data_IF_157017502089
#
_entry.id   IF_157017502089
#
_cell.length_a   1.000
_cell.length_b   1.000
_cell.length_c   1.000
_cell.angle_alpha   90.00
_cell.angle_beta   90.00
_cell.angle_gamma   90.00
#
_symmetry.space_group_name_H-M   'P 1'
#
loop_
_entity.id
_entity.type
_entity.pdbx_description
1 polymer ?
#
# COMPACT_ATOMS: atom_id res chain seq x y z
N UNK A 1 -25.23 9.53 -6.90
CA UNK A 1 -24.52 8.62 -5.25
C UNK A 1 -24.21 9.96 -4.44
N UNK A 2 -24.87 9.19 -3.18
CA UNK A 2 -25.02 10.77 -2.50
C UNK A 2 -23.55 11.27 -2.12
N UNK A 3 -23.25 12.61 -1.48
CA UNK A 3 -21.72 13.68 -1.19
C UNK A 3 -21.62 12.70 -0.01
N UNK A 4 -21.98 11.50 0.34
CA UNK A 4 -21.37 10.86 1.64
C UNK A 4 -20.12 9.70 1.50
N UNK A 5 -19.70 9.67 -0.10
CA UNK A 5 -18.21 8.47 -0.62
C UNK A 5 -16.73 9.60 -0.22
N UNK A 6 -17.23 10.47 0.67
CA UNK A 6 -15.59 11.45 0.50
C UNK A 6 -14.66 10.98 1.88
N UNK A 7 -14.00 10.96 1.93
CA UNK A 7 -12.96 10.57 3.08
C UNK A 7 -13.07 12.32 4.17
N UNK A 8 -13.39 11.89 5.11
CA UNK A 8 -13.89 13.16 5.78
C UNK A 8 -13.07 14.44 6.38
N UNK A 9 -11.79 14.41 6.18
CA UNK A 9 -10.94 14.88 6.26
C UNK A 9 -9.17 14.05 6.52
N UNK A 10 -8.63 15.25 5.99
CA UNK A 10 -6.72 14.48 5.99
C UNK A 10 -6.64 13.66 7.40
N UNK A 11 -6.07 12.51 7.47
CA UNK A 11 -6.41 11.81 8.39
C UNK A 11 -4.83 12.50 9.18
N UNK A 12 -4.46 12.35 10.32
CA UNK A 12 -3.68 12.50 11.17
C UNK A 12 -2.31 11.23 11.05
N UNK A 13 -1.02 11.46 11.27
CA UNK A 13 0.14 10.50 10.80
C UNK A 13 -0.22 10.42 12.94
N UNK A 14 0.20 8.88 13.01
CA UNK A 14 0.20 8.44 13.98
C UNK A 14 1.66 7.79 13.85
N UNK A 15 2.34 8.13 15.37
CA UNK A 15 3.51 7.92 15.20
C UNK A 15 3.90 5.93 15.40
N UNK A 16 4.88 5.32 15.36
CA UNK A 16 5.50 4.21 15.63
C UNK A 16 5.76 4.15 17.41
N UNK A 17 4.96 3.19 17.73
CA UNK A 17 4.96 3.16 19.37
C UNK A 17 6.36 1.69 19.39
N UNK A 18 5.99 2.28 21.09
CA UNK A 18 7.27 1.00 21.24
C UNK A 18 6.42 -0.88 21.45
N UNK A 19 5.64 -1.00 20.82
CA UNK A 19 4.47 -2.45 20.55
C UNK A 19 5.37 -2.56 19.06
N UNK A 20 4.75 -1.78 18.31
CA UNK A 20 4.86 -1.74 17.16
C UNK A 20 6.66 -1.22 16.44
N UNK A 21 7.45 -0.99 17.04
CA UNK A 21 9.06 -1.51 17.00
C UNK A 21 9.50 -2.33 17.41
N UNK A 22 8.63 -2.94 18.46
CA UNK A 22 9.74 -4.20 19.33
C UNK A 22 8.88 -5.52 17.61
N UNK A 23 7.47 -5.46 17.17
CA UNK A 23 7.20 -6.28 16.22
C UNK A 23 8.44 -6.40 15.13
N UNK A 24 8.68 -4.67 14.66
CA UNK A 24 9.56 -4.64 13.07
C UNK A 24 10.66 -5.20 13.51
N UNK A 25 11.40 -5.14 15.09
CA UNK A 25 12.92 -5.40 14.97
C UNK A 25 12.58 -6.89 14.41
N UNK A 26 12.00 -7.63 15.75
CA UNK A 26 11.25 -9.06 15.46
C UNK A 26 11.02 -9.38 13.97
N UNK A 27 11.28 -8.61 13.03
CA UNK A 27 10.71 -9.60 11.26
C UNK A 27 12.01 -8.72 10.58
N UNK A 28 12.72 -8.08 11.31
CA UNK A 28 13.83 -7.40 10.31
C UNK A 28 13.64 -6.20 9.30
N UNK A 29 12.44 -5.23 10.10
CA UNK A 29 12.21 -4.53 9.48
C UNK A 29 12.67 -3.34 10.11
N UNK A 30 12.97 -3.29 11.30
CA UNK A 30 13.32 -2.00 12.05
C UNK A 30 15.34 -1.93 12.06
N UNK A 31 15.93 -1.16 11.34
CA UNK A 31 17.54 -1.02 11.11
C UNK A 31 17.50 0.17 11.26
N UNK A 32 18.86 0.69 11.66
CA UNK A 32 19.75 1.71 11.36
C UNK A 32 20.13 1.85 10.24
N UNK A 33 19.52 3.13 9.65
CA UNK A 33 19.36 3.91 8.37
C UNK A 33 20.66 5.05 8.67
N UNK A 34 21.47 5.16 7.32
CA UNK A 34 22.69 6.55 6.93
C UNK A 34 22.06 7.66 6.66
N UNK A 35 21.01 7.78 7.11
CA UNK A 35 19.98 8.94 6.13
C UNK A 35 18.81 8.96 6.75
N UNK A 36 18.21 9.79 7.42
CA UNK A 36 16.88 10.18 7.81
C UNK A 36 16.21 11.64 7.30
N UNK A 37 14.91 10.98 6.86
CA UNK A 37 14.17 12.17 6.24
C UNK A 37 14.37 13.08 6.48
N UNK A 38 14.96 13.56 7.90
CA UNK A 38 14.85 14.84 8.83
C UNK A 38 15.83 15.35 7.67
N UNK A 39 17.23 14.77 7.42
CA UNK A 39 18.50 15.05 6.72
C UNK A 39 17.77 15.40 5.53
N UNK A 40 17.15 15.07 4.63
CA UNK A 40 16.89 15.15 3.36
C UNK A 40 15.95 16.57 3.35
N UNK A 41 15.29 17.23 4.25
CA UNK A 41 15.21 18.43 4.06
C UNK A 41 15.62 19.71 3.97
N UNK A 42 16.99 19.84 4.16
CA UNK A 42 18.11 20.53 4.12
C UNK A 42 18.61 20.82 3.05
N UNK A 43 17.77 20.75 1.60
CA UNK A 43 18.51 21.08 0.56
C UNK A 43 18.37 22.43 0.44
N UNK A 44 18.95 22.91 -0.46
CA UNK A 44 19.34 24.44 -1.35
C UNK A 44 18.67 25.27 -2.04
N UNK A 45 18.24 24.24 -2.87
CA UNK A 45 17.29 24.78 -4.10
C UNK A 45 16.47 23.38 -4.63
N UNK A 46 15.58 23.70 -5.16
CA UNK A 46 14.56 23.05 -5.85
C UNK A 46 13.81 23.54 -7.19
N UNK A 47 13.40 22.96 -8.20
CA UNK A 47 13.06 23.17 -9.77
C UNK A 47 11.58 22.57 -9.54
N UNK A 48 10.73 22.78 -10.53
CA UNK A 48 9.94 22.16 -10.56
C UNK A 48 9.87 20.95 -11.67
N UNK A 49 9.44 19.89 -11.01
CA UNK A 49 9.53 18.54 -12.48
C UNK A 49 8.57 18.22 -13.57
N UNK A 50 8.36 18.56 -14.76
CA UNK A 50 7.51 18.60 -16.09
C UNK A 50 7.56 17.39 -16.31
N UNK A 51 6.06 17.01 -16.82
CA UNK A 51 6.21 15.39 -17.26
C UNK A 51 6.21 16.09 -18.90
N UNK A 52 6.78 14.33 -19.72
CA UNK A 52 7.08 14.50 -20.95
C UNK A 52 5.91 15.52 -22.09
N UNK A 53 4.61 16.28 -21.74
CA UNK A 53 3.75 17.07 -21.96
C UNK A 53 4.15 18.66 -21.88
N UNK A 54 4.89 18.59 -20.39
CA UNK A 54 5.35 19.71 -19.94
C UNK A 54 3.82 20.26 -18.91
N UNK A 55 3.50 19.69 -18.42
CA UNK A 55 2.20 19.41 -17.14
C UNK A 55 2.94 19.38 -15.93
N UNK A 56 2.64 20.12 -14.88
CA UNK A 56 3.52 20.33 -13.72
C UNK A 56 2.80 18.99 -12.83
N UNK A 57 3.78 17.87 -12.62
CA UNK A 57 3.77 17.00 -12.11
C UNK A 57 3.52 17.40 -10.27
N UNK A 58 3.45 18.33 -9.81
CA UNK A 58 3.66 18.86 -8.08
C UNK A 58 4.65 17.73 -7.57
N UNK A 59 6.06 17.20 -8.26
CA UNK A 59 6.81 16.88 -7.43
C UNK A 59 8.17 18.23 -8.00
N UNK A 60 8.93 18.85 -7.34
CA UNK A 60 9.85 19.31 -6.99
C UNK A 60 11.93 18.77 -7.34
N UNK A 61 12.47 19.06 -8.34
CA UNK A 61 14.10 17.92 -8.34
C UNK A 61 14.73 19.14 -7.14
N UNK A 62 15.15 18.40 -6.15
CA UNK A 62 15.76 19.07 -4.94
C UNK A 62 17.56 18.97 -5.05
N UNK A 63 18.05 20.12 -4.47
CA UNK A 63 19.80 20.40 -4.89
C UNK A 63 20.03 20.41 -3.88
N UNK A 64 21.35 19.71 -3.30
CA UNK A 64 22.34 19.77 -2.21
C UNK A 64 23.38 20.71 -2.23
N UNK A 65 24.11 21.25 -1.38
CA UNK A 65 25.08 21.80 -1.76
C UNK A 65 26.21 20.64 -2.27
N UNK A 66 27.58 21.24 -3.51
CA UNK A 66 28.37 19.95 -3.46
C UNK A 66 28.92 19.21 -2.57
N UNK A 67 29.80 19.97 -1.24
CA UNK A 67 30.32 19.42 0.13
C UNK A 67 28.84 17.91 0.84
N UNK A 68 27.58 18.77 0.51
CA UNK A 68 26.44 17.59 1.43
C UNK A 68 26.25 16.39 0.21
N UNK A 69 25.95 16.71 -0.93
CA UNK A 69 25.54 16.15 -2.09
C UNK A 69 26.26 14.72 -2.05
N UNK A 70 27.41 14.75 -2.20
CA UNK A 70 28.52 13.32 -2.02
C UNK A 70 27.76 12.27 -0.94
N UNK A 71 27.47 12.54 0.05
CA UNK A 71 27.62 11.60 1.06
C UNK A 71 25.93 12.07 1.11
N UNK A 72 25.51 12.76 0.66
CA UNK A 72 23.77 11.87 0.66
C UNK A 72 23.53 11.26 -0.49
N UNK A 73 24.07 11.21 -1.52
CA UNK A 73 23.99 10.33 -2.23
C UNK A 73 24.73 8.76 -2.19
N UNK A 74 25.90 8.86 -1.41
CA UNK A 74 26.52 7.69 -0.74
C UNK A 74 25.45 7.41 0.03
N UNK A 75 24.75 8.01 1.10
CA UNK A 75 23.69 7.08 1.85
C UNK A 75 22.38 6.55 1.45
N UNK A 76 22.35 7.64 0.47
CA UNK A 76 20.84 6.90 -0.41
C UNK A 76 21.45 5.88 -1.09
N UNK A 77 22.38 5.90 -1.91
CA UNK A 77 22.77 3.94 -2.29
C UNK A 77 23.02 2.86 -1.51
N UNK A 78 23.29 3.70 0.03
CA UNK A 78 23.59 2.70 1.00
C UNK A 78 22.09 2.31 1.55
N UNK A 79 21.42 2.80 1.55
CA UNK A 79 20.08 2.62 1.99
C UNK A 79 19.50 1.78 1.13
N UNK A 80 19.49 1.83 -0.71
CA UNK A 80 19.11 1.42 -1.85
C UNK A 80 19.87 -0.43 -1.76
N UNK A 81 21.07 -0.38 -0.90
CA UNK A 81 21.55 -2.03 -1.24
C UNK A 81 20.87 -2.46 0.58
N UNK A 82 20.46 -1.73 1.64
CA UNK A 82 20.21 -1.92 2.74
C UNK A 82 18.72 -2.88 1.94
N UNK A 83 17.71 -2.00 1.85
CA UNK A 83 16.91 -2.63 1.21
C UNK A 83 16.57 -3.68 0.10
N UNK A 84 17.74 -3.41 -1.08
CA UNK A 84 17.15 -4.64 -2.15
C UNK A 84 18.18 -5.87 -1.70
N UNK A 85 19.14 -5.85 -1.01
CA UNK A 85 20.36 -6.94 -1.15
C UNK A 85 20.94 -7.64 0.36
N UNK A 86 20.08 -7.13 1.51
CA UNK A 86 19.99 -7.15 3.03
C UNK A 86 21.35 -6.55 3.29
N UNK A 87 21.73 -5.72 2.63
CA UNK A 87 23.22 -4.76 3.19
C UNK A 87 24.51 -5.47 2.23
N UNK A 88 24.20 -5.59 1.12
CA UNK A 88 25.50 -6.69 0.30
C UNK A 88 26.00 -5.23 -0.23
N UNK A 89 27.31 -4.93 -0.31
CA UNK A 89 27.89 -2.85 -0.52
C UNK A 89 28.09 -3.60 -1.87
N UNK A 90 28.47 -4.67 -2.68
CA UNK A 90 29.31 -5.19 -4.48
C UNK A 90 28.21 -4.12 -5.48
N UNK A 91 27.48 -4.36 -4.97
CA UNK A 91 26.83 -2.75 -6.21
C UNK A 91 26.50 -1.66 -6.14
N UNK A 92 27.34 -0.61 -4.92
CA UNK A 92 27.15 0.41 -4.62
C UNK A 92 28.25 1.16 -5.05
N UNK A 93 29.19 0.62 -6.10
CA UNK A 93 30.44 1.28 -6.62
C UNK A 93 29.52 1.41 -8.58
N UNK A 94 28.39 1.13 -8.54
CA UNK A 94 27.97 0.74 -10.22
C UNK A 94 26.81 1.48 -9.79
N UNK A 95 26.34 2.07 -8.75
CA UNK A 95 24.89 2.53 -8.95
C UNK A 95 25.08 4.61 -8.47
N UNK A 96 24.44 4.95 -9.19
CA UNK A 96 24.60 6.83 -9.10
C UNK A 96 23.15 7.19 -8.82
N UNK A 97 22.73 8.30 -7.90
CA UNK A 97 21.49 9.10 -7.74
C UNK A 97 21.23 10.08 -8.81
N UNK A 98 20.75 9.71 -9.62
CA UNK A 98 20.36 10.53 -11.21
C UNK A 98 19.87 11.64 -10.56
N UNK A 99 18.64 11.40 -9.66
CA UNK A 99 17.72 12.25 -8.87
C UNK A 99 16.65 12.13 -7.53
N UNK A 100 16.63 13.19 -7.06
CA UNK A 100 15.84 13.11 -6.25
C UNK A 100 14.61 14.12 -5.99
N UNK A 101 13.48 13.91 -6.33
CA UNK A 101 11.93 14.41 -6.08
C UNK A 101 11.75 14.65 -4.86
N UNK A 102 10.94 15.87 -4.32
CA UNK A 102 9.98 15.71 -2.86
C UNK A 102 9.14 16.47 -3.71
N UNK A 103 7.89 15.63 -3.17
CA UNK A 103 6.43 15.82 -3.38
C UNK A 103 5.62 16.72 -2.20
N UNK A 104 5.17 17.99 -2.89
CA UNK A 104 4.90 19.38 -2.28
C UNK A 104 3.39 19.13 -2.07
N UNK A 105 3.14 18.02 -2.35
CA UNK A 105 1.12 18.03 -2.03
C UNK A 105 1.49 16.56 -1.21
N UNK A 106 1.71 15.41 -1.12
CA UNK A 106 1.44 14.40 -0.46
C UNK A 106 1.40 14.44 1.48
N UNK A 107 0.46 13.62 2.02
CA UNK A 107 0.27 13.72 3.29
C UNK A 107 1.74 13.81 3.89
N UNK A 108 2.50 12.67 3.81
CA UNK A 108 4.07 12.34 4.12
C UNK A 108 4.85 12.98 3.48
N UNK A 109 4.39 13.86 2.39
CA UNK A 109 5.58 15.13 1.50
C UNK A 109 7.40 14.23 1.15
N UNK A 110 6.48 12.65 0.49
CA UNK A 110 7.40 11.95 0.38
C UNK A 110 8.86 12.32 -0.33
N UNK A 111 9.85 12.30 -0.21
CA UNK A 111 11.12 12.02 -1.45
C UNK A 111 11.02 11.01 -2.26
N UNK A 112 11.45 11.10 -3.63
CA UNK A 112 11.41 9.70 -4.76
C UNK A 112 12.81 9.89 -5.28
N UNK A 113 13.30 8.70 -4.93
CA UNK A 113 14.95 8.77 -5.34
C UNK A 113 14.91 7.95 -6.43
N UNK A 114 15.61 8.27 -7.92
CA UNK A 114 15.76 7.37 -8.90
C UNK A 114 17.31 7.47 -9.03
N UNK A 115 17.34 6.37 -8.54
CA UNK A 115 19.06 5.42 -8.62
C UNK A 115 18.93 4.52 -10.25
N UNK A 116 20.12 4.52 -10.78
CA UNK A 116 20.81 4.37 -11.63
C UNK A 116 21.59 3.25 -11.49
N UNK A 117 21.83 1.81 -12.80
CA UNK A 117 22.83 1.18 -12.60
C UNK A 117 24.21 1.38 -13.61
N UNK A 118 25.20 1.86 -13.48
CA UNK A 118 25.87 2.11 -14.68
C UNK A 118 26.35 1.39 -15.64
N UNK A 119 25.75 0.13 -15.92
CA UNK A 119 26.53 -0.92 -16.66
C UNK A 119 25.49 -0.98 -17.89
N UNK A 120 24.75 -1.10 -17.08
CA UNK A 120 23.19 -1.26 -18.11
C UNK A 120 22.00 -0.08 -18.54
N UNK A 121 22.18 1.17 -17.73
CA UNK A 121 21.32 2.22 -17.67
C UNK A 121 19.92 1.63 -16.77
N UNK A 122 19.58 0.26 -16.22
CA UNK A 122 18.61 0.41 -15.99
C UNK A 122 18.86 1.04 -14.49
N UNK A 123 17.27 1.69 -14.30
CA UNK A 123 17.07 2.44 -13.35
C UNK A 123 15.72 1.98 -12.43
N UNK A 124 15.79 1.99 -10.95
CA UNK A 124 14.53 2.00 -10.19
C UNK A 124 14.29 3.21 -9.33
N UNK A 125 13.44 3.02 -8.77
CA UNK A 125 12.76 4.17 -7.67
C UNK A 125 12.66 3.65 -6.60
N UNK A 126 12.89 4.47 -5.19
CA UNK A 126 11.95 3.64 -4.03
C UNK A 126 12.27 5.40 -3.08
N UNK A 127 11.39 5.45 -1.96
CA UNK A 127 11.03 6.66 -1.24
C UNK A 127 11.04 6.42 -0.08
N UNK A 128 11.14 7.65 0.75
CA UNK A 128 11.97 7.84 1.68
C UNK A 128 10.92 8.93 2.51
N UNK A 129 10.04 8.24 3.51
CA UNK A 129 8.59 8.92 4.37
C UNK A 129 8.76 9.35 5.62
N UNK A 130 8.14 10.28 6.02
CA UNK A 130 8.02 10.15 7.45
C UNK A 130 6.99 8.84 7.96
N UNK A 131 7.95 8.36 9.25
CA UNK A 131 6.97 7.11 9.23
C UNK A 131 5.73 7.42 9.66
N UNK A 132 4.86 6.34 9.35
CA UNK A 132 3.35 6.21 9.79
C UNK A 132 2.91 5.03 9.94
N UNK A 133 2.37 4.93 11.63
CA UNK A 133 1.95 3.83 12.22
C UNK A 133 0.89 2.78 11.24
N UNK A 134 -0.08 3.17 10.73
CA UNK A 134 -1.09 2.91 10.17
C UNK A 134 -0.85 2.58 8.87
N UNK A 135 0.30 3.29 8.22
CA UNK A 135 0.99 2.92 6.85
C UNK A 135 1.93 1.86 7.04
N UNK A 136 2.61 1.94 7.85
CA UNK A 136 3.23 0.25 8.52
C UNK A 136 2.58 -0.85 8.44
N UNK A 137 1.31 -0.75 9.27
CA UNK A 137 0.58 -1.63 9.02
C UNK A 137 0.00 -2.27 7.98
N UNK A 138 -0.75 -1.38 6.83
CA UNK A 138 -1.04 -1.80 5.86
C UNK A 138 -0.08 -2.25 4.68
N UNK A 139 1.19 -1.91 4.76
CA UNK A 139 2.21 -2.75 4.27
C UNK A 139 3.02 -4.04 4.97
N UNK A 140 2.96 -4.59 6.09
CA UNK A 140 2.51 -5.31 6.53
C UNK A 140 1.42 -6.16 6.39
N UNK A 141 -0.03 -5.81 6.14
CA UNK A 141 -1.13 -6.81 5.99
C UNK A 141 -0.74 -7.18 4.53
N UNK A 142 -0.76 -5.73 3.48
CA UNK A 142 0.01 -6.62 2.46
C UNK A 142 0.91 -7.66 2.01
N UNK A 143 2.12 -7.52 2.87
CA UNK A 143 2.48 -8.44 2.95
C UNK A 143 2.56 -10.05 3.19
N UNK A 144 1.44 -10.00 4.37
CA UNK A 144 1.49 -11.00 5.22
C UNK A 144 -0.14 -11.79 4.51
N UNK A 145 -1.31 -10.92 3.98
CA UNK A 145 -2.48 -11.60 3.42
C UNK A 145 -2.40 -11.37 1.90
N UNK A 146 -2.12 -10.64 1.55
CA UNK A 146 -1.89 -10.07 -0.57
C UNK A 146 -0.84 -11.44 -1.26
N UNK A 147 -0.75 -12.05 -2.32
CA UNK A 147 0.21 -12.43 -3.03
C UNK A 147 1.06 -11.09 -3.14
N UNK A 148 1.12 -10.11 -3.13
CA UNK A 148 2.38 -9.05 -2.81
C UNK A 148 2.83 -8.99 -1.85
N UNK A 149 4.26 -8.98 -2.41
CA UNK A 149 5.49 -8.61 -1.21
C UNK A 149 6.36 -7.36 -1.54
N UNK A 150 6.22 -6.78 -0.19
CA UNK A 150 6.85 -5.42 -0.82
C UNK A 150 7.94 -5.39 0.46
N UNK A 151 8.65 -4.42 -0.01
CA UNK A 151 10.40 -4.53 0.44
C UNK A 151 10.41 -3.04 1.24
N UNK A 152 10.22 -2.76 2.64
CA UNK A 152 10.55 -1.69 3.06
C UNK A 152 11.47 -1.44 4.68
N UNK A 153 11.83 -0.89 5.10
CA UNK A 153 12.75 -0.51 6.20
C UNK A 153 12.38 0.80 7.11
N UNK A 154 12.40 0.54 8.52
CA UNK A 154 11.85 2.08 9.33
C UNK A 154 13.11 2.15 9.99
N UNK A 155 13.70 3.50 10.35
CA UNK A 155 14.72 4.01 11.15
C UNK A 155 14.02 5.21 12.01
N UNK A 156 13.92 4.75 13.34
CA UNK A 156 12.64 5.75 14.13
C UNK A 156 11.62 6.52 13.60
N UNK A 157 11.55 7.58 12.56
CA UNK A 157 11.32 8.50 12.24
C UNK A 157 10.43 8.46 11.00
N UNK A 158 11.89 7.91 10.17
CA UNK A 158 11.75 7.26 8.93
C UNK A 158 11.72 6.24 8.09
N UNK A 159 10.32 6.12 7.73
CA UNK A 159 10.15 4.89 6.63
C UNK A 159 10.90 5.34 4.85
N UNK A 160 11.45 4.11 4.90
CA UNK A 160 12.08 3.93 3.52
C UNK A 160 11.09 2.49 2.52
N UNK A 161 10.70 2.81 1.50
CA UNK A 161 9.94 1.63 0.59
C UNK A 161 10.22 1.76 -0.70
N UNK A 162 9.90 0.44 -0.91
CA UNK A 162 10.52 0.03 -2.40
C UNK A 162 9.35 0.50 -3.35
N UNK A 163 9.87 1.05 -4.96
CA UNK A 163 8.78 1.73 -5.46
C UNK A 163 7.83 0.05 -6.11
N UNK A 164 6.21 0.16 -6.23
CA UNK A 164 5.46 -0.59 -6.69
C UNK A 164 4.89 0.00 -8.16
N UNK A 165 5.74 -0.94 -9.22
CA UNK A 165 5.63 -1.04 -10.11
C UNK A 165 4.75 -1.57 -10.79
N UNK A 166 3.84 -0.53 -12.03
CA UNK A 166 2.52 -0.39 -12.72
C UNK A 166 2.36 0.41 -13.51
N UNK A 167 0.80 1.02 -13.87
CA UNK A 167 0.66 1.21 -14.55
C UNK A 167 -0.65 1.82 -13.43
N UNK A 168 -0.77 3.34 -13.24
CA UNK A 168 -2.06 3.83 -12.30
C UNK A 168 -3.33 3.38 -12.91
N UNK A 169 -4.33 2.69 -11.80
CA UNK A 169 -5.49 2.65 -12.75
C UNK A 169 -6.17 3.56 -13.14
N UNK A 170 -6.20 4.89 -12.95
CA UNK A 170 -6.84 6.20 -13.63
C UNK A 170 -6.07 6.35 -15.28
N UNK A 171 -5.07 6.15 -15.59
CA UNK A 171 -4.49 5.75 -16.46
C UNK A 171 -4.57 4.61 -17.26
N UNK A 172 -4.49 3.47 -16.84
CA UNK A 172 -4.93 1.99 -17.20
C UNK A 172 -6.42 2.11 -17.64
N UNK A 173 -7.62 3.02 -16.97
CA UNK A 173 -8.88 3.25 -17.07
C UNK A 173 -9.04 3.93 -18.78
N UNK A 174 -8.25 4.92 -18.32
CA UNK A 174 -8.01 5.76 -20.48
C UNK A 174 -7.31 5.96 -21.09
N UNK A 175 -6.23 4.72 -21.04
CA UNK A 175 -5.37 4.63 -22.08
C UNK A 175 -5.02 2.72 -22.77
N UNK A 176 -5.77 2.35 -22.04
CA UNK A 176 -5.35 0.74 -21.57
C UNK A 176 -6.54 0.07 -21.65
N UNK A 177 -7.84 -0.09 -21.28
CA UNK A 177 -8.69 -0.74 -20.79
C UNK A 177 -9.35 -1.28 -22.20
N UNK A 178 -9.36 -0.39 -23.24
CA UNK A 178 -9.79 -0.92 -24.98
C UNK A 178 -8.98 -1.46 -25.71
N UNK A 179 -7.82 -1.50 -25.07
CA UNK A 179 -6.66 -2.29 -25.97
C UNK A 179 -7.30 -3.74 -26.57
N UNK A 180 -7.23 -3.52 -27.85
CA UNK A 180 -7.41 -4.95 -28.54
C UNK A 180 -6.97 -6.46 -27.86
N UNK A 181 -5.68 -6.62 -27.28
CA UNK A 181 -4.97 -7.00 -26.77
C UNK A 181 -5.39 -8.02 -25.54
N UNK A 182 -6.09 -6.83 -24.63
CA UNK A 182 -6.75 -6.97 -23.51
C UNK A 182 -7.81 -7.70 -23.39
N UNK A 183 -7.65 -8.69 -22.66
CA UNK A 183 -9.63 -9.49 -22.31
C UNK A 183 -10.10 -8.84 -21.43
N UNK A 184 -11.02 -8.12 -21.37
CA UNK A 184 -12.09 -7.41 -20.42
C UNK A 184 -12.24 -7.84 -18.97
N UNK A 185 -12.72 -9.55 -19.31
CA UNK A 185 -13.15 -10.31 -18.30
C UNK A 185 -11.82 -10.91 -17.30
N UNK A 186 -10.66 -10.76 -17.55
CA UNK A 186 -9.38 -10.93 -16.73
C UNK A 186 -9.40 -9.75 -16.02
N UNK A 187 -9.80 -8.48 -16.33
CA UNK A 187 -9.57 -6.54 -15.83
C UNK A 187 -10.75 -7.57 -14.46
N UNK A 188 -11.55 -7.34 -15.00
CA UNK A 188 -13.24 -7.43 -14.46
C UNK A 188 -13.38 -8.60 -13.28
N UNK A 189 -12.23 -9.72 -13.59
CA UNK A 189 -12.15 -10.41 -12.65
C UNK A 189 -11.10 -9.97 -11.18
N UNK A 190 -10.08 -9.17 -11.81
CA UNK A 190 -9.31 -8.74 -11.19
C UNK A 190 -9.59 -7.67 -10.11
N UNK A 191 -10.34 -6.80 -10.62
CA UNK A 191 -11.04 -6.23 -10.10
C UNK A 191 -12.14 -6.09 -8.96
N UNK A 192 -12.48 -7.49 -9.16
CA UNK A 192 -13.21 -7.84 -8.02
C UNK A 192 -12.46 -8.43 -7.00
N UNK A 193 -11.34 -9.28 -7.26
CA UNK A 193 -10.52 -9.50 -6.12
C UNK A 193 -9.93 -8.91 -5.73
N UNK A 194 -8.78 -7.78 -6.06
CA UNK A 194 -8.87 -6.33 -5.18
C UNK A 194 -9.68 -6.23 -4.66
N UNK A 195 -10.78 -5.70 -4.57
CA UNK A 195 -12.08 -5.28 -3.86
C UNK A 195 -12.03 -6.10 -2.75
N UNK A 196 -12.32 -7.96 -2.50
CA UNK A 196 -11.83 -8.43 -1.55
C UNK A 196 -10.72 -8.30 -0.70
N UNK A 197 -9.40 -8.12 -1.30
CA UNK A 197 -8.37 -7.96 -0.41
C UNK A 197 -8.50 -6.61 -0.05
N UNK A 198 -8.75 -5.64 -0.43
CA UNK A 198 -9.12 -3.91 0.60
C UNK A 198 -9.99 -4.46 1.41
N UNK A 199 -11.18 -5.01 1.17
CA UNK A 199 -11.83 -5.08 2.46
C UNK A 199 -11.64 -5.79 3.49
N UNK A 200 -10.98 -7.36 3.63
CA UNK A 200 -10.42 -7.91 4.17
C UNK A 200 -9.57 -7.69 5.13
N UNK A 201 -8.44 -6.66 4.39
CA UNK A 201 -7.08 -5.49 5.23
C UNK A 201 -8.05 -4.44 5.82
N UNK A 202 -9.49 -4.08 5.60
CA UNK A 202 -9.59 -3.11 5.62
C UNK A 202 -8.72 -1.88 5.28
N UNK A 203 -8.14 -1.90 3.90
CA UNK A 203 -7.40 -0.86 3.41
C UNK A 203 -8.31 -0.03 3.09
N UNK A 204 -8.44 1.31 3.09
CA UNK A 204 -9.46 2.33 2.24
C UNK A 204 -8.81 3.39 1.10
N UNK A 205 -8.99 4.44 0.94
CA UNK A 205 -9.07 5.44 -0.02
C UNK A 205 -8.96 4.29 -1.69
N UNK A 206 -8.86 3.43 -1.97
CA UNK A 206 -8.69 2.75 -3.16
C UNK A 206 -9.35 3.57 -4.40
N UNK A 207 -9.13 4.36 -4.30
CA UNK A 207 -9.32 5.17 -5.87
C UNK A 207 -8.27 4.83 -6.94
N UNK A 208 -8.83 5.05 -8.00
CA UNK A 208 -8.07 4.61 -9.48
C UNK A 208 -6.44 4.91 -9.23
N UNK A 209 -6.35 6.45 -9.15
CA UNK A 209 -5.45 6.72 -8.68
C UNK A 209 -4.28 6.20 -7.40
N UNK A 210 -4.97 5.60 -6.54
CA UNK A 210 -4.16 4.70 -5.37
C UNK A 210 -3.60 3.17 -5.15
N UNK A 211 -3.85 2.86 -6.57
CA UNK A 211 -3.56 1.41 -6.99
C UNK A 211 -3.00 1.00 -8.28
N UNK A 212 -2.31 0.20 -9.01
CA UNK A 212 -1.96 0.28 -10.20
C UNK A 212 -1.87 -1.56 -10.83
N UNK A 213 -2.07 -1.43 -12.19
CA UNK A 213 -2.11 -2.40 -12.88
C UNK A 213 -0.48 -3.12 -13.21
N UNK A 214 -0.29 -4.31 -12.43
CA UNK A 214 0.86 -5.18 -13.10
C UNK A 214 0.30 -6.04 -14.23
N UNK A 215 1.33 -6.18 -15.71
CA UNK A 215 0.53 -7.23 -16.39
C UNK A 215 1.47 -7.62 -16.95
N UNK A 216 1.63 -8.89 -16.87
CA UNK A 216 2.25 -10.17 -17.38
C UNK A 216 2.10 -11.27 -18.13
N UNK A 217 2.91 -11.42 -19.16
CA UNK A 217 2.87 -12.20 -20.19
C UNK A 217 2.64 -13.32 -19.94
N UNK A 218 1.41 -14.41 -19.91
CA UNK A 218 1.71 -15.96 -19.43
C UNK A 218 1.69 -16.35 -21.21
N UNK A 219 1.93 -17.53 -21.11
CA UNK A 219 1.90 -18.73 -22.19
C UNK A 219 0.68 -18.61 -22.86
N UNK A 220 -0.53 -18.33 -22.71
CA UNK A 220 -1.83 -18.42 -23.33
C UNK A 220 -2.44 -17.06 -23.67
N UNK A 221 -2.17 -16.43 -22.88
CA UNK A 221 -3.36 -14.80 -22.50
C UNK A 221 -2.47 -13.88 -21.29
N UNK A 222 -3.29 -12.26 -21.33
CA UNK A 222 -2.07 -11.54 -20.57
C UNK A 222 -2.95 -11.74 -18.97
N UNK A 223 -1.98 -11.59 -18.55
CA UNK A 223 -2.72 -11.89 -16.56
C UNK A 223 -2.35 -10.32 -16.22
N UNK A 224 -3.42 -10.03 -15.50
CA UNK A 224 -3.82 -8.49 -14.87
C UNK A 224 -3.54 -8.99 -13.36
N UNK A 225 -2.72 -8.27 -12.75
CA UNK A 225 -3.17 -7.89 -11.17
C UNK A 225 -2.90 -6.34 -10.44
N UNK A 226 -3.88 -6.17 -9.61
CA UNK A 226 -3.93 -4.80 -9.20
C UNK A 226 -3.20 -4.87 -7.86
N UNK A 227 -2.69 -3.95 -7.43
CA UNK A 227 -2.01 -3.79 -6.14
C UNK A 227 -2.10 -2.27 -5.45
N UNK A 228 -2.36 -2.07 -4.84
CA UNK A 228 -2.50 -0.88 -3.73
C UNK A 228 -1.04 -0.36 -3.97
N UNK A 229 -0.92 0.95 -3.74
CA UNK A 229 0.30 1.80 -3.61
C UNK A 229 0.26 3.17 -2.99
N UNK A 230 -1.03 3.46 -2.04
CA UNK A 230 -1.38 3.95 -0.95
C UNK A 230 -1.81 2.86 0.31
N UNK A 231 -1.50 3.09 1.63
CA UNK A 231 -1.43 2.56 2.76
C UNK A 231 -1.62 3.46 3.84
N UNK A 232 -1.87 4.74 3.38
CA UNK A 232 -1.92 5.59 3.96
C UNK A 232 -3.30 5.87 5.38
N UNK A 233 -3.99 5.06 4.53
CA UNK A 233 -5.90 4.83 4.64
C UNK A 233 -6.16 3.33 5.54
N UNK A 234 -5.53 2.33 5.99
CA UNK A 234 -5.58 1.42 6.73
C UNK A 234 -6.18 1.40 7.43
N UNK A 235 -7.15 0.59 8.30
CA UNK A 235 -7.79 0.72 9.44
C UNK A 235 -8.29 2.01 9.75
N UNK A 236 -8.61 3.01 9.21
CA UNK A 236 -8.51 4.27 9.47
C UNK A 236 -9.73 5.20 9.77
N UNK A 237 -10.72 4.54 8.46
CA UNK A 237 -12.22 5.54 8.31
C UNK A 237 -13.56 4.34 9.28
N UNK A 238 -14.38 4.84 9.89
CA UNK A 238 -15.06 4.35 10.21
C UNK A 238 -16.06 3.82 9.69
N UNK A 239 -16.45 3.69 8.22
CA UNK A 239 -17.73 3.32 7.39
C UNK A 239 -16.85 1.97 6.50
N UNK A 240 -17.48 0.68 6.72
CA UNK A 240 -17.23 -0.13 6.19
C UNK A 240 -17.12 -0.22 4.67
N UNK A 241 -17.84 0.65 3.62
CA UNK A 241 -17.63 0.95 2.50
C UNK A 241 -16.60 1.30 1.55
N UNK A 242 -15.71 2.31 2.67
CA UNK A 242 -14.39 2.81 2.58
C UNK A 242 -13.76 1.78 1.43
N UNK A 243 -13.57 0.49 2.72
CA UNK A 243 -12.98 -0.35 2.49
C UNK A 243 -12.93 -1.00 0.98
N UNK A 244 -14.24 -0.97 0.49
CA UNK A 244 -14.53 -1.42 -0.94
C UNK A 244 -14.42 -0.63 -2.15
N UNK A 245 -13.32 -0.45 -2.64
CA UNK A 245 -12.84 0.21 -4.24
C UNK A 245 -13.87 0.70 -5.17
N UNK A 246 -14.66 -0.55 -5.05
CA UNK A 246 -15.96 -0.73 -6.06
C UNK A 246 -17.03 1.28 -5.65
N UNK A 247 -17.02 1.12 -4.52
CA UNK A 247 -18.15 2.62 -4.01
C UNK A 247 -17.04 3.69 -4.31
N UNK A 248 -16.12 4.02 -4.87
CA UNK A 248 -15.35 4.64 -5.18
C UNK A 248 -15.62 5.56 -6.96
N UNK A 249 -16.34 6.55 -7.08
CA UNK A 249 -16.75 7.21 -8.42
C UNK A 249 -15.45 6.91 -9.42
N UNK A 250 -14.24 7.09 -9.17
CA UNK A 250 -13.03 7.10 -10.25
C UNK A 250 -13.23 5.84 -10.07
N UNK A 251 -13.30 4.52 -9.51
CA UNK A 251 -13.38 2.96 -9.73
C UNK A 251 -14.54 2.31 -10.77
N UNK A 252 -15.95 3.66 -11.01
CA UNK A 252 -16.80 3.50 -11.73
C UNK A 252 -16.80 2.39 -13.41
N UNK A 253 -15.88 2.80 -13.92
CA UNK A 253 -15.25 2.31 -15.13
C UNK A 253 -14.99 1.00 -14.72
N UNK A 254 -14.63 0.45 -13.79
CA UNK A 254 -14.26 -1.07 -13.21
C UNK A 254 -15.46 -1.76 -12.99
N UNK A 255 -16.36 -1.12 -12.33
CA UNK A 255 -17.76 -1.92 -11.63
C UNK A 255 -18.94 -1.99 -12.62
N UNK A 256 -18.76 -0.59 -13.69
CA UNK A 256 -19.21 -1.17 -15.17
C UNK A 256 -19.34 -2.24 -15.77
N UNK A 257 -17.60 -2.45 -15.52
CA UNK A 257 -16.73 -3.82 -16.68
C UNK A 257 -17.86 -4.79 -15.89
N UNK A 258 -17.59 -5.12 -15.09
CA UNK A 258 -17.48 -6.59 -14.27
C UNK A 258 -19.15 -6.37 -14.31
N UNK A 259 -20.52 -5.71 -13.96
CA UNK A 259 -21.45 -5.46 -14.16
C UNK A 259 -22.07 -5.91 -15.54
N UNK A 260 -21.19 -5.59 -16.28
CA UNK A 260 -21.78 -5.89 -18.02
C UNK A 260 -21.14 -7.24 -18.26
N UNK A 261 -20.32 -7.60 -17.84
CA UNK A 261 -19.20 -8.88 -18.43
C UNK A 261 -19.49 -10.19 -17.56
N UNK A 262 -19.98 -9.75 -16.08
CA UNK A 262 -19.82 -11.06 -15.55
C UNK A 262 -20.55 -11.43 -14.34
N UNK A 263 -21.12 -12.51 -14.23
CA UNK A 263 -22.59 -13.29 -13.84
C UNK A 263 -22.61 -13.24 -11.88
N UNK A 264 -23.61 -12.67 -11.88
CA UNK A 264 -23.70 -12.69 -10.53
C UNK A 264 -23.04 -13.58 -9.35
N UNK A 265 -22.86 -15.07 -9.85
CA UNK A 265 -22.57 -16.26 -9.03
C UNK A 265 -21.01 -16.37 -9.82
N UNK A 266 -20.33 -16.13 -10.69
CA UNK A 266 -19.08 -16.05 -11.19
C UNK A 266 -18.42 -14.95 -9.87
N UNK A 267 -19.00 -13.95 -9.43
CA UNK A 267 -18.87 -12.91 -8.51
C UNK A 267 -18.39 -13.52 -7.44
N UNK A 268 -19.27 -14.27 -6.68
CA UNK A 268 -18.96 -14.78 -5.58
C UNK A 268 -18.32 -15.78 -5.90
N UNK A 269 -18.11 -16.62 -6.97
CA UNK A 269 -17.27 -17.66 -6.95
C UNK A 269 -15.78 -16.33 -6.44
N UNK A 270 -15.37 -15.72 -7.44
CA UNK A 270 -14.09 -14.94 -7.42
C UNK A 270 -13.93 -14.58 -5.85
N UNK A 271 -14.98 -14.25 -5.24
CA UNK A 271 -14.60 -13.53 -4.04
C UNK A 271 -14.40 -14.68 -2.83
N UNK A 272 -14.52 -15.80 -3.29
CA UNK A 272 -14.11 -17.03 -2.70
C UNK A 272 -12.92 -17.63 -2.91
N UNK A 273 -12.98 -17.60 -3.73
CA UNK A 273 -11.56 -18.11 -4.25
C UNK A 273 -10.16 -16.92 -3.84
N UNK A 274 -10.61 -15.73 -3.88
CA UNK A 274 -9.76 -14.80 -3.50
C UNK A 274 -9.32 -14.77 -1.37
N UNK A 275 -10.68 -14.85 -0.67
CA UNK A 275 -10.99 -15.36 0.50
C UNK A 275 -10.07 -16.39 0.82
N UNK A 276 -10.44 -17.54 0.25
CA UNK A 276 -9.59 -18.99 0.41
C UNK A 276 -8.08 -18.75 0.28
N UNK A 277 -7.17 -18.01 -0.67
CA UNK A 277 -6.36 -17.75 -0.79
C UNK A 277 -5.84 -16.42 0.70
N UNK A 278 -6.32 -15.89 0.75
CA UNK A 278 -5.84 -15.52 1.97
C UNK A 278 -6.05 -16.18 3.20
N UNK A 279 -6.73 -17.01 3.44
CA UNK A 279 -6.91 -17.67 4.92
C UNK A 279 -5.87 -18.77 5.06
N UNK A 280 -5.60 -19.62 3.75
CA UNK A 280 -4.28 -20.07 3.41
C UNK A 280 -2.77 -19.45 3.81
N UNK A 281 -2.75 -17.74 3.62
CA UNK A 281 -1.57 -17.16 4.00
C UNK A 281 -2.02 -16.70 5.50
N UNK A 282 -2.98 -15.95 5.71
CA UNK A 282 -3.70 -16.26 7.64
C UNK A 282 -2.70 -17.34 8.02
N UNK A 283 -2.99 -18.55 7.59
CA UNK A 283 -2.77 -19.78 8.65
C UNK A 283 -1.28 -20.28 8.26
N UNK A 284 -0.43 -19.77 6.89
CA UNK A 284 1.26 -20.11 7.09
C UNK A 284 1.89 -18.82 7.64
N UNK A 285 1.02 -17.48 8.08
CA UNK A 285 1.84 -16.04 8.81
C UNK A 285 1.21 -16.57 10.14
N UNK A 286 0.27 -17.59 11.00
CA UNK A 286 -0.27 -17.30 11.55
C UNK A 286 0.49 -16.45 13.22
N UNK A 287 1.76 -16.91 13.47
CA UNK A 287 2.18 -16.22 14.38
C UNK A 287 2.65 -14.84 13.98
N UNK A 288 3.20 -14.77 12.89
CA UNK A 288 3.73 -12.99 12.50
C UNK A 288 2.15 -12.20 12.51
N UNK A 289 1.25 -12.44 12.01
CA UNK A 289 -0.04 -12.28 12.28
C UNK A 289 -0.79 -12.12 13.93
N UNK A 290 -0.63 -12.88 14.62
CA UNK A 290 -0.71 -12.74 16.13
C UNK A 290 -0.01 -11.99 16.78
N UNK A 291 1.77 -11.61 16.56
CA UNK A 291 2.52 -10.34 16.80
C UNK A 291 2.09 -8.90 16.59
N UNK A 292 1.68 -9.41 15.38
CA UNK A 292 1.23 -7.73 14.35
C UNK A 292 -0.02 -7.25 14.94
N UNK A 293 -1.14 -8.18 15.44
CA UNK A 293 -2.29 -7.57 16.53
C UNK A 293 -1.88 -7.23 17.63
N UNK A 294 -1.21 -7.84 18.01
CA UNK A 294 -0.55 -7.72 19.57
C UNK A 294 -0.36 -5.92 19.34
N UNK A 295 0.84 -5.76 18.51
CA UNK A 295 1.31 -4.48 18.63
C UNK A 295 -0.08 -3.57 18.03
N UNK A 296 -0.93 -3.74 17.50
CA UNK A 296 -1.74 -3.00 16.92
C UNK A 296 -2.97 -2.53 18.12
N UNK A 297 -3.47 -3.34 18.99
CA UNK A 297 -4.08 -3.61 20.13
C UNK A 297 -3.84 -2.13 21.04
N UNK A 298 -2.85 -1.70 21.10
CA UNK A 298 -2.20 -1.08 21.80
C UNK A 298 -1.97 0.08 21.47
N UNK A 299 -2.29 0.46 20.20
CA UNK A 299 -1.97 1.62 19.16
C UNK A 299 -3.07 2.55 19.12
N UNK A 300 -2.87 3.61 19.26
CA UNK A 300 -4.41 4.34 18.39
C UNK A 300 -3.95 5.08 17.35
N UNK A 301 -4.85 4.00 16.13
CA UNK A 301 -4.83 4.32 14.67
C UNK A 301 -6.07 4.64 14.39
N UNK A 302 -7.34 5.25 14.95
CA UNK A 302 -8.71 5.78 14.21
C UNK A 302 -9.55 6.50 15.44
N UNK A 303 -10.13 7.19 15.58
CA UNK A 303 -10.34 8.30 16.79
C UNK A 303 -11.80 6.79 17.40
N UNK A 304 -11.76 7.23 18.71
CA UNK A 304 -13.43 6.51 19.17
C UNK A 304 -14.79 6.34 18.09
N UNK A 305 -14.59 7.43 17.52
CA UNK A 305 -16.11 7.66 17.13
C UNK A 305 -16.22 6.81 15.24
N UNK A 306 -14.78 6.78 14.95
CA UNK A 306 -14.73 5.66 13.64
C UNK A 306 -14.62 4.24 14.47
N UNK A 307 -13.88 4.16 15.15
CA UNK A 307 -13.69 2.76 15.74
C UNK A 307 -15.19 2.07 16.16
N UNK A 308 -16.01 2.97 16.73
CA UNK A 308 -17.67 2.69 17.34
C UNK A 308 -18.38 2.17 15.96
N UNK A 309 -18.38 3.27 14.89
CA UNK A 309 -19.01 3.55 13.54
C UNK A 309 -18.36 2.04 13.46
N UNK A 310 -16.84 1.57 12.89
CA UNK A 310 -16.70 0.70 12.45
C UNK A 310 -17.04 -0.74 12.89
N UNK A 311 -17.31 -0.88 14.57
CA UNK A 311 -17.44 -2.10 14.82
C UNK A 311 -18.90 -2.07 14.69
N UNK A 312 -19.93 -1.50 14.82
CA UNK A 312 -21.03 -1.75 14.23
C UNK A 312 -21.38 -1.80 12.83
N UNK A 313 -20.68 -1.07 12.23
CA UNK A 313 -21.11 -1.70 10.46
C UNK A 313 -20.66 -2.96 10.60
N UNK A 314 -19.40 -3.53 11.13
CA UNK A 314 -18.81 -4.83 10.84
C UNK A 314 -19.94 -5.92 11.48
N UNK A 315 -20.22 -5.82 12.98
CA UNK A 315 -21.03 -6.28 13.38
C UNK A 315 -22.71 -7.10 12.68
N UNK A 316 -22.70 -5.95 12.22
CA UNK A 316 -24.13 -5.59 11.23
C UNK A 316 -24.23 -6.97 9.65
N UNK A 317 -22.59 -6.59 9.43
CA UNK A 317 -21.91 -6.87 8.13
C UNK A 317 -21.86 -8.61 8.30
N UNK A 318 -21.67 -9.16 9.17
CA UNK A 318 -21.12 -10.39 9.43
C UNK A 318 -21.76 -11.13 10.24
N UNK A 319 -23.13 -10.47 10.69
CA UNK A 319 -24.21 -10.77 11.80
C UNK A 319 -23.90 -11.18 12.89
N UNK A 320 -22.47 -10.73 13.59
CA UNK A 320 -21.84 -11.23 14.64
C UNK A 320 -21.47 -9.90 15.82
N UNK A 321 -22.02 -9.94 16.97
CA UNK A 321 -22.50 -9.18 17.83
C UNK A 321 -20.93 -8.89 18.57
N UNK A 322 -20.02 -10.22 18.33
CA UNK A 322 -18.68 -10.07 19.34
C UNK A 322 -17.85 -8.89 19.03
N UNK A 323 -18.01 -8.14 17.34
CA UNK A 323 -17.48 -7.21 17.19
C UNK A 323 -18.08 -5.51 17.69
N UNK A 324 -18.99 -5.94 18.55
CA UNK A 324 -19.13 -4.98 19.54
C UNK A 324 -18.42 -4.56 20.66
N UNK A 325 -17.85 -5.64 20.77
CA UNK A 325 -16.78 -5.64 22.05
C UNK A 325 -15.82 -4.89 22.08
N UNK A 326 -15.30 -4.89 20.31
CA UNK A 326 -13.41 -4.30 20.25
C UNK A 326 -13.74 -3.17 20.41
N UNK A 327 -12.96 -2.98 21.10
CA UNK A 327 -12.64 -1.31 21.79
C UNK A 327 -11.18 -0.59 20.80
N UNK A 328 -10.45 -1.11 20.14
CA UNK A 328 -9.17 -0.72 19.66
C UNK A 328 -9.17 -1.37 18.52
N UNK A 329 -8.80 -0.53 16.83
CA UNK A 329 -8.49 -1.19 15.47
C UNK A 329 -7.59 -2.20 15.55
N UNK A 330 -6.87 -2.94 16.81
CA UNK A 330 -6.06 -4.07 16.74
C UNK A 330 -7.33 -5.08 16.74
N UNK A 331 -8.36 -4.62 17.92
CA UNK A 331 -9.18 -6.05 18.15
C UNK A 331 -9.91 -6.08 16.94
N UNK A 332 -11.04 -5.48 15.93
CA UNK A 332 -11.39 -5.31 15.09
C UNK A 332 -10.52 -5.97 13.84
N UNK A 333 -9.62 -5.79 13.79
CA UNK A 333 -9.06 -6.64 12.46
C UNK A 333 -8.77 -7.89 13.20
N UNK A 334 -8.66 -7.99 14.50
CA UNK A 334 -8.52 -9.61 14.74
C UNK A 334 -9.96 -10.22 14.62
N UNK A 335 -10.68 -10.07 14.88
CA UNK A 335 -11.90 -10.14 14.99
C UNK A 335 -12.30 -10.61 13.38
N UNK A 336 -12.15 -9.13 12.74
CA UNK A 336 -12.43 -9.47 11.27
C UNK A 336 -11.84 -10.74 10.25
N UNK A 337 -10.36 -10.64 10.82
CA UNK A 337 -9.48 -11.82 9.80
C UNK A 337 -10.40 -13.39 10.47
N UNK A 338 -10.48 -13.62 11.86
CA UNK A 338 -11.12 -14.29 12.70
C UNK A 338 -12.23 -15.06 11.53
N UNK A 339 -13.25 -14.04 11.89
CA UNK A 339 -14.47 -13.93 10.83
C UNK A 339 -14.20 -14.74 9.24
N UNK A 340 -13.04 -14.19 9.11
CA UNK A 340 -12.87 -14.96 7.19
C UNK A 340 -12.86 -16.27 6.90
N UNK A 341 -11.91 -16.22 8.51
CA UNK A 341 -11.12 -18.23 8.69
C UNK A 341 -12.30 -18.77 8.85
N UNK A 342 -13.16 -18.89 9.73
CA UNK A 342 -14.25 -19.15 10.01
C UNK A 342 -15.43 -19.93 9.04
N UNK A 343 -15.39 -18.49 8.24
CA UNK A 343 -16.22 -19.17 7.40
C UNK A 343 -15.70 -19.53 6.33
N UNK A 344 -14.79 -19.76 6.07
CA UNK A 344 -14.04 -20.70 5.34
C UNK A 344 -14.10 -22.39 5.72
N UNK A 345 -13.86 -22.62 6.90
CA UNK A 345 -14.07 -23.61 7.62
C UNK A 345 -15.52 -24.05 7.71
N UNK A 346 -16.45 -23.55 7.12
CA UNK A 346 -18.23 -23.98 7.30
C UNK A 346 -17.94 -24.52 5.56
N UNK A 347 -17.46 -24.15 5.13
CA UNK A 347 -17.08 -24.89 3.53
C UNK A 347 -16.52 -26.27 3.23
N UNK A 348 -15.56 -26.57 4.53
CA UNK A 348 -14.40 -27.48 3.98
C UNK A 348 -15.98 -28.56 5.06
#
# INVERSE_FOLDING_TARGET
MSDHERISKKKKSYPVSKTLRKYLRRYGRDIHLPLSYDQLKYYQSNIPLYDKDGKDTLWETVFYSPSEGNEIHQSLKRIYSLLKSSGHTQAEEHLHIERIDYCVFGNSRPFRIKIVNNYNDVHDYFYIKVADASRIYGLELETLVSPNWINYLVDETTLVEEHISGIPGDVFAKEYIDRPEYNPRRIAKEFIKFNERCFVRLLGDMRSYNFVFDITQDFDDIQFRIRAIDFDQQSYEGRKNIYRPQYFKENNVFVELVTKLIHPDVIKQYQLEERTQIVRRIKSHRHRIRDLRDAASEDELSTPEKIKQLREDLAEHYQNPSFLQCKTIGNIMDMHLKELVKSDVKHD
#
